data_IF_935433738144
#
_entry.id   IF_935433738144
#
_cell.length_a   1.000
_cell.length_b   1.000
_cell.length_c   1.000
_cell.angle_alpha   90.00
_cell.angle_beta   90.00
_cell.angle_gamma   90.00
#
_symmetry.space_group_name_H-M   'P 1'
#
loop_
_entity.id
_entity.type
_entity.pdbx_description
1 polymer ?
#
# COMPACT_ATOMS: atom_id res chain seq x y z
N UNK A 1 7.03 -13.92 -12.48
CA UNK A 1 6.91 -15.56 -13.23
C UNK A 1 7.41 -16.96 -12.49
N UNK A 2 7.59 -16.65 -11.61
CA UNK A 2 7.92 -17.63 -10.61
C UNK A 2 5.91 -18.16 -10.01
N UNK A 3 5.27 -17.14 -9.58
CA UNK A 3 3.95 -17.99 -9.08
C UNK A 3 2.97 -18.13 -10.72
N UNK A 4 2.87 -17.71 -12.12
CA UNK A 4 2.79 -18.34 -13.29
C UNK A 4 3.36 -19.93 -13.48
N UNK A 5 4.61 -20.26 -13.40
CA UNK A 5 4.83 -21.14 -13.31
C UNK A 5 4.83 -22.45 -12.33
N UNK A 6 4.50 -21.70 -11.11
CA UNK A 6 3.77 -22.22 -9.81
C UNK A 6 2.28 -23.05 -10.61
N UNK A 7 1.34 -22.50 -10.99
CA UNK A 7 0.22 -22.94 -11.37
C UNK A 7 0.39 -23.68 -12.82
N UNK A 8 1.25 -23.54 -13.73
CA UNK A 8 1.23 -24.32 -15.01
C UNK A 8 2.02 -25.83 -14.91
N UNK A 9 2.26 -26.34 -13.67
CA UNK A 9 2.32 -27.39 -13.19
C UNK A 9 3.87 -28.29 -13.94
N UNK A 10 4.64 -27.63 -14.98
CA UNK A 10 5.93 -28.07 -15.29
C UNK A 10 7.09 -27.43 -14.99
N UNK A 11 8.13 -27.93 -14.00
CA UNK A 11 9.10 -27.89 -13.51
C UNK A 11 9.78 -26.92 -12.06
N UNK A 12 9.58 -28.08 -11.14
CA UNK A 12 9.81 -28.06 -9.94
C UNK A 12 9.15 -27.09 -9.19
N UNK A 13 8.39 -27.68 -8.24
CA UNK A 13 7.24 -26.92 -7.29
C UNK A 13 7.98 -25.86 -6.79
N UNK A 14 7.92 -24.65 -7.18
CA UNK A 14 8.06 -23.30 -6.39
C UNK A 14 6.76 -23.12 -5.69
N UNK A 15 7.04 -23.48 -3.99
CA UNK A 15 6.25 -22.84 -3.13
C UNK A 15 6.64 -21.24 -3.26
N UNK A 16 4.96 -20.68 -3.63
CA UNK A 16 5.14 -19.41 -3.62
C UNK A 16 4.22 -19.23 -2.02
N UNK A 17 4.96 -18.30 -1.71
CA UNK A 17 4.40 -17.72 -0.43
C UNK A 17 2.98 -16.94 -0.75
N UNK A 18 2.15 -16.78 0.22
CA UNK A 18 0.92 -15.86 0.13
C UNK A 18 1.42 -14.59 -0.63
N UNK A 19 -0.33 -14.88 -1.27
CA UNK A 19 -0.63 -13.09 -1.77
C UNK A 19 -1.85 -12.55 -1.49
N UNK A 20 -1.39 -11.36 -0.80
CA UNK A 20 -3.14 -10.50 -0.72
C UNK A 20 -2.87 -9.12 -1.69
N UNK A 21 -4.00 -8.96 -2.63
CA UNK A 21 -4.27 -7.78 -3.20
C UNK A 21 -5.30 -7.38 -3.04
N UNK A 22 -5.03 -5.87 -2.60
CA UNK A 22 -6.02 -4.60 -2.07
C UNK A 22 -6.03 -4.09 -3.19
N UNK A 23 -7.54 -4.33 -3.84
CA UNK A 23 -8.41 -3.01 -4.98
C UNK A 23 -9.37 -2.30 -4.44
N UNK A 24 -9.05 -1.12 -5.08
CA UNK A 24 -10.58 -0.18 -4.93
C UNK A 24 -10.70 0.45 -5.94
N UNK A 25 -11.89 0.51 -5.68
CA UNK A 25 -13.07 0.89 -6.90
C UNK A 25 -14.07 1.52 -6.20
N UNK A 26 -15.22 2.25 -7.06
CA UNK A 26 -16.30 3.21 -6.98
C UNK A 26 -17.26 2.52 -6.72
N UNK A 27 -17.69 1.41 -7.90
CA UNK A 27 -18.65 0.49 -7.84
C UNK A 27 -18.28 -0.86 -8.25
N UNK A 28 -18.94 -2.64 -7.98
CA UNK A 28 -18.52 -3.73 -8.63
C UNK A 28 -18.21 -3.58 -9.96
N UNK A 29 -18.99 -3.08 -10.70
CA UNK A 29 -18.83 -2.78 -12.14
C UNK A 29 -17.71 -2.07 -12.54
N UNK A 30 -16.62 -1.47 -11.79
CA UNK A 30 -15.30 -0.70 -11.95
C UNK A 30 -14.15 -1.29 -11.74
N UNK A 31 -14.66 -3.28 -11.70
CA UNK A 31 -13.62 -3.65 -11.19
C UNK A 31 -12.54 -4.39 -12.64
N UNK A 32 -11.50 -3.72 -12.87
CA UNK A 32 -11.14 -3.93 -13.99
C UNK A 32 -10.40 -5.36 -13.64
N UNK A 33 -9.97 -6.39 -14.71
CA UNK A 33 -9.27 -7.63 -14.63
C UNK A 33 -10.11 -8.31 -14.05
N UNK A 34 -11.64 -8.20 -13.30
CA UNK A 34 -12.20 -9.02 -12.25
C UNK A 34 -12.25 -10.69 -12.14
N UNK A 35 -12.43 -11.01 -13.77
CA UNK A 35 -12.66 -12.15 -14.61
C UNK A 35 -10.89 -12.85 -13.62
N UNK A 36 -10.12 -12.42 -14.26
CA UNK A 36 -8.83 -13.11 -14.13
C UNK A 36 -7.96 -13.00 -12.63
N UNK A 37 -9.10 -12.18 -11.80
CA UNK A 37 -8.29 -12.51 -10.89
C UNK A 37 -8.99 -12.42 -9.83
N UNK A 38 -10.69 -12.90 -10.05
CA UNK A 38 -11.34 -14.19 -9.41
C UNK A 38 -11.03 -15.04 -9.44
N UNK A 39 -10.66 -15.64 -10.87
CA UNK A 39 -10.22 -17.04 -11.39
C UNK A 39 -8.81 -17.57 -10.50
N UNK A 40 -7.78 -16.09 -10.02
CA UNK A 40 -6.46 -16.63 -9.32
C UNK A 40 -6.63 -16.96 -7.89
N UNK A 41 -7.39 -16.00 -7.62
CA UNK A 41 -8.38 -16.72 -5.94
C UNK A 41 -8.82 -18.08 -6.06
N UNK A 42 -9.42 -17.91 -7.13
CA UNK A 42 -10.24 -19.64 -7.21
C UNK A 42 -9.25 -20.97 -7.06
N UNK A 43 -8.33 -20.49 -7.64
CA UNK A 43 -7.07 -21.37 -7.93
C UNK A 43 -5.82 -21.15 -6.70
N UNK A 44 -6.34 -20.19 -5.72
CA UNK A 44 -5.58 -20.37 -4.59
C UNK A 44 -4.13 -19.22 -5.12
N UNK A 45 -3.97 -19.05 -5.65
CA UNK A 45 -2.55 -18.19 -6.08
C UNK A 45 -2.83 -16.94 -5.41
N UNK A 46 -3.81 -16.44 -4.81
CA UNK A 46 -3.77 -14.63 -4.01
C UNK A 46 -5.11 -14.81 -3.11
N UNK A 47 -5.04 -14.21 -2.29
CA UNK A 47 -6.67 -13.27 -1.66
C UNK A 47 -6.86 -12.41 -1.60
N UNK A 48 -7.70 -12.12 -2.45
CA UNK A 48 -8.35 -10.29 -3.10
C UNK A 48 -9.07 -9.22 -1.85
N UNK A 49 -8.77 -8.38 -2.04
CA UNK A 49 -9.86 -7.75 -1.17
C UNK A 49 -9.91 -6.64 -1.89
N UNK A 50 -11.23 -6.46 -2.00
CA UNK A 50 -11.37 -5.43 -2.43
C UNK A 50 -12.55 -4.00 -1.83
N UNK A 51 -12.37 -3.02 -2.10
CA UNK A 51 -12.73 -2.09 -1.33
C UNK A 51 -13.71 -1.17 -2.65
N UNK A 52 -14.96 -0.74 -1.91
CA UNK A 52 -15.51 0.13 -3.27
C UNK A 52 -16.30 1.67 -2.01
N UNK A 53 -16.15 2.52 -2.90
CA UNK A 53 -15.90 3.62 -2.07
C UNK A 53 -17.62 4.07 -2.11
N UNK A 54 -18.67 3.87 -3.44
CA UNK A 54 -19.53 4.29 -3.86
C UNK A 54 -20.65 2.83 -3.69
N UNK A 55 -20.21 2.30 -3.57
CA UNK A 55 -21.33 0.93 -3.87
C UNK A 55 -22.80 1.23 -3.04
N UNK A 56 -23.92 0.97 -3.55
CA UNK A 56 -25.14 1.76 -2.76
C UNK A 56 -24.89 0.02 -1.69
N UNK A 57 -25.61 0.62 -0.67
CA UNK A 57 -26.25 0.08 0.85
C UNK A 57 -24.50 -0.76 1.78
N UNK A 58 -23.16 -0.37 0.97
CA UNK A 58 -22.19 -0.47 1.58
C UNK A 58 -21.48 0.94 1.82
N UNK A 59 -20.89 0.81 3.11
CA UNK A 59 -20.12 1.62 3.93
C UNK A 59 -18.80 2.25 2.88
N UNK A 60 -18.73 3.54 3.05
CA UNK A 60 -17.50 3.87 2.01
C UNK A 60 -16.73 3.48 2.51
N UNK A 61 -15.17 2.64 1.88
CA UNK A 61 -14.26 1.81 1.85
C UNK A 61 -13.33 1.86 1.04
N UNK A 62 -11.85 2.10 1.38
CA UNK A 62 -10.81 2.58 1.08
C UNK A 62 -9.64 1.02 1.79
N UNK A 63 -8.47 1.24 0.32
CA UNK A 63 -7.72 -0.25 0.34
C UNK A 63 -6.80 -0.23 1.86
N UNK A 64 -6.81 1.34 2.17
CA UNK A 64 -6.54 1.49 3.96
C UNK A 64 -7.02 0.92 4.85
N UNK A 65 -7.96 0.89 4.73
CA UNK A 65 -9.10 0.29 5.57
C UNK A 65 -9.47 -1.02 6.10
N UNK A 66 -9.07 -2.01 4.67
CA UNK A 66 -9.06 -2.90 4.74
C UNK A 66 -7.49 -3.54 5.05
N UNK A 67 -6.87 -2.97 5.01
CA UNK A 67 -5.16 -2.94 5.43
C UNK A 67 -5.21 -3.29 7.11
N UNK A 68 -6.11 -1.83 7.52
CA UNK A 68 -6.22 -1.77 8.73
C UNK A 68 -7.03 -3.18 9.67
N UNK A 69 -8.10 -3.60 8.94
CA UNK A 69 -9.14 -4.36 8.77
C UNK A 69 -8.17 -5.82 9.04
N UNK A 70 -7.00 -6.01 8.44
CA UNK A 70 -6.43 -7.28 8.02
C UNK A 70 -4.81 -6.94 8.80
N UNK A 71 -5.47 -6.50 10.11
CA UNK A 71 -4.03 -5.69 10.46
C UNK A 71 -3.29 -6.96 11.26
N UNK A 72 -3.61 -8.17 11.68
CA UNK A 72 -3.69 -8.89 12.62
C UNK A 72 -2.22 -10.09 11.22
N UNK A 73 -3.21 -10.54 10.66
CA UNK A 73 -2.42 -10.74 9.14
C UNK A 73 -1.13 -10.09 8.67
N UNK A 74 -1.49 -9.19 8.08
CA UNK A 74 -0.81 -7.78 7.53
C UNK A 74 0.64 -7.77 7.95
N UNK A 75 0.62 -7.67 9.74
CA UNK A 75 1.70 -7.29 10.52
C UNK A 75 2.34 -8.78 10.75
N UNK A 76 1.64 -10.24 10.86
CA UNK A 76 2.58 -11.21 10.54
C UNK A 76 3.38 -11.38 9.41
N UNK A 77 2.70 -10.84 8.30
CA UNK A 77 3.40 -10.64 7.09
C UNK A 77 5.06 -9.69 7.02
N UNK A 78 4.25 -8.69 7.34
CA UNK A 78 5.36 -7.56 7.21
C UNK A 78 6.57 -7.75 7.70
N UNK A 79 6.52 -8.69 9.06
CA UNK A 79 7.68 -9.21 9.58
C UNK A 79 8.17 -10.41 9.34
N UNK A 80 7.94 -10.79 8.19
CA UNK A 80 8.83 -11.50 7.37
C UNK A 80 9.62 -11.26 6.39
N UNK A 81 10.71 -12.26 6.75
CA UNK A 81 12.26 -11.54 6.32
C UNK A 81 12.28 -11.22 4.10
N UNK A 82 10.90 -12.67 3.78
CA UNK A 82 10.69 -12.48 2.39
C UNK A 82 9.68 -12.05 1.85
N UNK A 83 9.22 -10.90 2.71
CA UNK A 83 7.67 -10.43 2.56
C UNK A 83 8.47 -9.32 1.81
N UNK A 84 7.72 -9.12 0.90
CA UNK A 84 7.53 -7.94 -0.43
C UNK A 84 6.25 -7.14 -0.19
N UNK A 85 6.39 -6.13 -0.41
CA UNK A 85 5.41 -4.96 -0.80
C UNK A 85 4.96 -4.22 -1.90
N UNK A 86 4.49 -3.93 -2.47
CA UNK A 86 3.96 -2.74 -3.77
C UNK A 86 2.68 -2.25 -3.44
N UNK A 87 3.25 -1.24 -3.85
CA UNK A 87 2.35 0.01 -3.90
C UNK A 87 2.01 0.78 -5.23
N UNK A 88 0.75 0.69 -6.43
CA UNK A 88 0.71 1.63 -7.59
C UNK A 88 -0.53 2.29 -7.52
N UNK A 89 -0.39 3.55 -7.96
CA UNK A 89 -1.16 4.37 -8.82
C UNK A 89 -1.15 5.98 -7.76
N UNK A 90 -1.79 6.12 -7.46
CA UNK A 90 -1.82 7.63 -6.66
C UNK A 90 -0.78 7.85 -5.18
N UNK A 91 -0.39 8.92 -5.26
CA UNK A 91 0.58 8.90 -4.10
C UNK A 91 -0.10 9.33 -3.00
N UNK A 92 -1.21 10.41 -2.85
CA UNK A 92 -1.96 10.01 -1.58
C UNK A 92 -2.32 8.57 -1.33
N UNK A 93 -2.94 7.67 -2.02
CA UNK A 93 -3.35 6.62 -1.58
C UNK A 93 -2.40 5.78 -0.99
N UNK A 94 -0.97 6.11 -1.38
CA UNK A 94 0.33 5.31 -1.43
C UNK A 94 0.64 5.78 0.50
N UNK A 95 0.86 6.76 0.25
CA UNK A 95 0.53 7.56 1.75
C UNK A 95 0.04 6.91 2.24
N UNK A 96 -1.68 6.79 2.83
CA UNK A 96 -2.63 6.30 3.51
C UNK A 96 -1.89 4.87 3.66
N UNK A 97 -2.00 4.06 2.74
CA UNK A 97 -1.55 2.94 3.06
C UNK A 97 -0.05 2.34 3.77
N UNK A 98 0.94 3.87 3.47
CA UNK A 98 2.04 3.55 4.30
C UNK A 98 1.67 4.06 5.66
N UNK A 99 0.73 4.61 6.02
CA UNK A 99 0.19 4.83 7.59
C UNK A 99 -0.38 3.94 7.57
N UNK A 100 -1.59 3.08 6.66
CA UNK A 100 -1.93 2.24 7.38
C UNK A 100 -1.14 0.83 8.15
N UNK A 101 0.24 0.58 7.39
CA UNK A 101 0.70 -0.27 7.75
C UNK A 101 1.61 -0.04 8.59
N UNK A 102 1.65 1.41 8.97
CA UNK A 102 2.56 1.96 10.60
C UNK A 102 1.50 1.44 11.44
N UNK A 103 0.41 2.01 11.16
CA UNK A 103 -0.39 1.57 12.41
C UNK A 103 -1.09 0.09 12.67
N UNK A 104 -0.59 -0.88 11.46
CA UNK A 104 -0.74 -2.05 11.75
C UNK A 104 0.09 -2.54 12.38
N UNK A 105 2.02 -2.62 12.15
CA UNK A 105 3.03 -2.89 13.38
C UNK A 105 2.66 -2.17 14.26
N UNK A 106 2.21 -1.28 15.11
CA UNK A 106 2.01 -0.38 15.89
C UNK A 106 1.09 -1.20 16.75
N UNK A 107 -0.25 -1.73 16.54
CA UNK A 107 -1.30 -1.98 17.07
C UNK A 107 -0.78 -3.96 16.94
N UNK A 108 -0.02 -4.64 16.25
CA UNK A 108 -0.28 -5.75 16.11
C UNK A 108 1.47 -6.58 16.31
N UNK A 109 1.93 -5.65 15.80
CA UNK A 109 3.65 -6.39 16.44
C UNK A 109 3.89 -5.19 17.33
N UNK A 110 3.39 -4.49 18.21
CA UNK A 110 3.76 -3.49 19.46
C UNK A 110 5.02 -2.91 19.41
N UNK A 111 5.05 -2.17 18.58
CA UNK A 111 5.81 -1.47 17.42
C UNK A 111 5.45 0.13 18.06
N UNK A 112 7.02 0.98 18.58
CA UNK A 112 6.87 2.10 18.63
C UNK A 112 6.62 2.63 17.01
N UNK A 113 5.93 3.94 16.74
CA UNK A 113 5.60 4.74 15.93
C UNK A 113 6.74 4.97 14.81
N UNK A 114 8.36 4.74 15.78
CA UNK A 114 9.31 5.29 15.09
C UNK A 114 10.17 3.62 14.65
N UNK A 115 10.25 2.56 15.43
CA UNK A 115 10.03 1.54 15.18
C UNK A 115 9.57 1.04 14.00
N UNK A 116 8.38 0.98 13.55
CA UNK A 116 7.58 0.67 12.78
C UNK A 116 7.69 1.85 11.51
N UNK A 117 8.14 3.06 11.52
CA UNK A 117 8.34 3.84 10.77
C UNK A 117 10.08 2.89 10.16
N UNK A 118 11.03 3.21 10.85
CA UNK A 118 12.46 2.38 10.76
C UNK A 118 11.95 0.96 10.37
N UNK A 119 11.58 -0.09 10.52
CA UNK A 119 11.59 -1.38 9.42
C UNK A 119 10.70 -1.05 8.52
N UNK A 120 10.22 -0.30 8.14
CA UNK A 120 9.35 -0.21 6.69
C UNK A 120 10.36 0.44 5.27
N UNK A 121 11.61 0.99 6.53
CA UNK A 121 12.52 1.88 5.75
C UNK A 121 13.48 1.01 5.57
N UNK A 122 13.52 -0.20 6.30
CA UNK A 122 14.67 -1.47 6.06
C UNK A 122 13.90 -2.26 5.31
N UNK A 123 12.45 -2.56 4.72
CA UNK A 123 12.05 -3.27 3.91
C UNK A 123 12.28 -2.39 2.57
N UNK A 124 11.95 -1.14 2.25
CA UNK A 124 12.78 -0.81 1.02
C UNK A 124 14.26 -0.70 0.63
N UNK A 125 15.53 -0.51 2.14
CA UNK A 125 16.68 -0.65 1.64
C UNK A 125 16.93 -1.82 0.80
N UNK A 126 16.12 -2.94 1.69
CA UNK A 126 16.44 -4.40 0.94
C UNK A 126 15.46 -4.90 0.05
N UNK A 127 15.34 -4.12 -1.08
CA UNK A 127 14.26 -4.15 -2.09
C UNK A 127 12.72 -4.91 -1.96
N UNK A 128 12.32 -4.71 -0.98
CA UNK A 128 11.39 -5.60 -0.36
C UNK A 128 9.89 -4.89 -0.39
N UNK A 129 10.21 -3.32 -0.38
CA UNK A 129 9.00 -2.40 -0.04
C UNK A 129 9.05 -1.82 -1.51
N UNK A 130 8.41 -1.19 -2.60
CA UNK A 130 8.04 -0.85 -4.09
C UNK A 130 7.13 0.04 -4.38
N UNK A 131 7.49 1.07 -4.57
CA UNK A 131 6.38 2.15 -4.85
C UNK A 131 6.34 2.66 -6.55
N UNK A 132 5.38 2.21 -6.57
CA UNK A 132 4.44 2.81 -8.51
C UNK A 132 4.02 3.96 -8.76
N UNK A 133 4.37 5.07 -8.74
CA UNK A 133 3.37 6.45 -8.51
C UNK A 133 3.69 7.31 -9.19
N UNK A 134 2.44 8.05 -9.89
CA UNK A 134 1.96 8.63 -10.92
C UNK A 134 2.13 9.64 -10.76
N UNK A 135 1.56 10.37 -9.23
CA UNK A 135 1.50 11.74 -9.01
C UNK A 135 0.12 11.84 -8.36
N UNK A 136 -0.62 12.91 -8.25
CA UNK A 136 -1.73 13.16 -7.18
C UNK A 136 -2.81 13.85 -8.72
N UNK A 137 -3.80 12.36 -8.51
CA UNK A 137 -5.23 12.58 -9.07
C UNK A 137 -6.30 12.59 -8.47
N UNK A 138 -6.53 11.91 -7.32
CA UNK A 138 -7.22 12.31 -6.67
C UNK A 138 -7.59 12.86 -5.69
N UNK A 139 -8.62 13.83 -5.32
CA UNK A 139 -8.79 15.05 -5.11
C UNK A 139 -7.59 16.41 -5.19
N UNK A 140 -7.42 16.01 -6.66
CA UNK A 140 -6.03 17.20 -7.37
C UNK A 140 -5.98 18.27 -6.30
N UNK A 141 -7.65 19.31 -6.96
CA UNK A 141 -8.16 20.31 -6.37
C UNK A 141 -7.89 21.00 -4.80
N UNK A 142 -8.33 19.74 -4.35
CA UNK A 142 -8.55 19.71 -3.04
C UNK A 142 -6.95 19.59 -2.30
N UNK A 143 -5.71 18.92 -2.66
CA UNK A 143 -4.40 18.87 -2.25
C UNK A 143 -3.67 19.62 -2.48
N UNK A 144 -3.95 20.92 -3.56
CA UNK A 144 -2.97 21.76 -4.39
C UNK A 144 -3.15 23.20 -3.36
N UNK A 145 -3.76 23.39 -2.32
CA UNK A 145 -3.54 24.13 -1.37
C UNK A 145 -2.35 23.77 -0.39
N UNK A 146 -2.65 22.49 0.32
CA UNK A 146 -1.87 21.86 1.06
C UNK A 146 -0.33 21.89 0.37
N UNK A 147 -0.67 21.20 -0.55
CA UNK A 147 1.02 21.51 -1.53
C UNK A 147 1.54 22.42 -1.60
N UNK A 148 0.89 23.55 -2.02
CA UNK A 148 1.31 24.80 -2.15
C UNK A 148 1.79 25.59 -0.94
N UNK A 149 1.16 25.49 -0.03
CA UNK A 149 1.74 25.79 1.46
C UNK A 149 2.69 24.57 2.11
N UNK A 150 2.50 23.39 1.74
CA UNK A 150 3.87 23.06 2.70
C UNK A 150 5.44 23.37 1.05
N UNK A 151 5.27 23.73 0.17
CA UNK A 151 6.11 24.13 -0.42
C UNK A 151 6.48 25.36 -0.05
N UNK A 152 6.06 26.58 0.27
CA UNK A 152 5.92 27.64 1.03
C UNK A 152 6.54 27.47 2.18
N UNK A 153 6.16 26.85 3.26
CA UNK A 153 6.89 26.28 4.21
C UNK A 153 8.02 25.88 4.31
N UNK A 154 8.60 25.22 3.77
CA UNK A 154 9.94 24.92 2.91
C UNK A 154 10.71 25.76 2.47
N UNK A 155 10.00 26.35 1.77
CA UNK A 155 11.16 27.24 1.35
C UNK A 155 11.56 28.25 2.21
N UNK A 156 10.33 28.70 3.28
CA UNK A 156 10.73 29.80 3.91
C UNK A 156 11.52 28.92 5.44
N UNK A 157 11.35 27.74 5.29
CA UNK A 157 12.70 27.27 6.41
C UNK A 157 13.70 26.97 5.52
N UNK A 158 14.08 26.44 4.59
CA UNK A 158 15.33 27.23 4.20
C UNK A 158 15.84 28.27 3.83
N UNK A 159 14.96 29.48 3.70
CA UNK A 159 15.52 30.53 3.57
C UNK A 159 16.15 31.26 5.21
N UNK A 160 15.34 30.78 6.45
CA UNK A 160 16.29 31.17 7.47
C UNK A 160 17.39 30.30 8.07
N UNK A 161 17.49 28.90 7.37
CA UNK A 161 18.77 28.57 7.34
C UNK A 161 20.00 29.39 6.55
N UNK A 162 19.72 29.91 5.60
CA UNK A 162 21.14 30.84 4.97
C UNK A 162 20.63 32.58 5.32
N UNK A 163 20.50 32.81 6.35
CA UNK A 163 20.38 34.06 6.83
C UNK A 163 21.28 34.62 7.87
N UNK A 164 21.30 32.71 8.67
CA UNK A 164 22.64 33.18 9.99
C UNK A 164 24.24 32.38 10.14
N UNK A 165 24.29 33.03 8.52
CA UNK A 165 25.59 32.60 8.33
C UNK A 165 26.70 34.08 7.78
N UNK A 166 26.44 35.61 8.25
CA UNK A 166 26.98 36.09 8.09
C UNK A 166 27.30 37.32 9.19
#
# INVERSE_FOLDING_TARGET
QDRALAMNGDEAKIEAGECHVFFGCRYLKDRIYAKQIDDWETQGVLKRHLALSRAPDLSKTYVQDLIKANGQRMCELLMKPNCHYYVCGDARVANDCFEACVQVLRKHGKMSRVGAVQHLKQMKAGNRWQNDLWGVFTGFDETKPELTLRKKTAKTWLLSFVQDDE
#
